data_IF_355922166345
#
_entry.id   IF_355922166345
#
_cell.length_a   1.000
_cell.length_b   1.000
_cell.length_c   1.000
_cell.angle_alpha   90.00
_cell.angle_beta   90.00
_cell.angle_gamma   90.00
#
_symmetry.space_group_name_H-M   'P 1'
#
loop_
_entity.id
_entity.type
_entity.pdbx_description
1 polymer ?
#
# COMPACT_ATOMS: atom_id res chain seq x y z
N UNK A 1 9.43 -7.56 40.82
CA UNK A 1 8.51 -8.65 40.10
C UNK A 1 7.92 -8.11 39.14
N UNK A 2 8.55 -7.98 37.70
CA UNK A 2 7.89 -7.34 36.49
C UNK A 2 6.82 -7.87 36.39
N UNK A 3 5.33 -7.44 36.50
CA UNK A 3 4.22 -8.11 36.11
C UNK A 3 4.37 -9.22 34.57
N UNK A 4 3.74 -9.62 33.98
CA UNK A 4 3.45 -10.78 32.90
C UNK A 4 3.53 -9.86 31.99
N UNK A 5 4.58 -9.39 30.80
CA UNK A 5 4.26 -8.81 29.86
C UNK A 5 3.39 -9.38 29.00
N UNK A 6 2.41 -7.97 28.60
CA UNK A 6 1.32 -7.94 27.52
C UNK A 6 1.72 -8.59 26.36
N UNK A 7 0.81 -9.34 25.40
CA UNK A 7 1.53 -9.40 23.99
C UNK A 7 2.56 -8.23 23.35
N UNK A 8 3.15 -9.45 22.69
CA UNK A 8 4.27 -8.76 21.95
C UNK A 8 4.28 -9.45 20.46
N UNK A 9 4.77 -8.37 19.36
CA UNK A 9 5.03 -9.04 18.21
C UNK A 9 6.23 -10.11 17.81
N UNK A 10 5.89 -11.23 17.31
CA UNK A 10 7.19 -12.18 17.41
C UNK A 10 7.28 -12.23 15.38
N UNK A 11 8.09 -12.47 15.03
CA UNK A 11 8.85 -12.56 13.79
C UNK A 11 9.60 -14.22 13.01
N UNK A 12 9.32 -14.60 12.28
CA UNK A 12 9.75 -16.13 11.35
C UNK A 12 9.76 -15.28 9.85
N UNK A 13 10.80 -15.24 9.62
CA UNK A 13 11.48 -15.24 8.01
C UNK A 13 11.54 -16.35 7.41
N UNK A 14 10.63 -16.65 6.46
CA UNK A 14 10.95 -18.11 5.21
C UNK A 14 12.04 -17.61 4.08
N UNK A 15 12.87 -17.62 3.81
CA UNK A 15 13.73 -16.94 3.40
C UNK A 15 13.32 -18.34 1.62
N UNK A 16 13.26 -17.71 0.62
CA UNK A 16 12.61 -18.62 -0.26
C UNK A 16 13.35 -17.66 -1.77
N UNK A 17 14.21 -17.89 -2.10
CA UNK A 17 14.76 -16.75 -3.34
C UNK A 17 14.23 -16.55 -4.47
N UNK A 18 13.65 -17.76 -4.85
CA UNK A 18 12.63 -17.30 -6.16
C UNK A 18 11.13 -16.88 -6.09
N UNK A 19 11.20 -15.47 -6.01
CA UNK A 19 10.35 -15.09 -6.19
C UNK A 19 8.68 -15.74 -6.73
N UNK A 20 8.97 -15.88 -7.75
CA UNK A 20 7.59 -16.48 -8.59
C UNK A 20 7.39 -17.84 -7.60
N UNK A 21 7.89 -18.64 -7.00
CA UNK A 21 7.29 -19.18 -6.05
C UNK A 21 6.88 -18.81 -4.47
N UNK A 22 6.69 -17.43 -4.60
CA UNK A 22 6.08 -17.47 -3.42
C UNK A 22 4.73 -17.07 -3.37
N UNK A 23 3.35 -17.17 -4.33
CA UNK A 23 2.16 -17.52 -4.30
C UNK A 23 1.62 -19.30 -4.06
N UNK A 24 2.66 -19.94 -4.48
CA UNK A 24 2.39 -21.26 -3.85
C UNK A 24 2.96 -21.52 -2.63
N UNK A 25 4.01 -21.35 -2.18
CA UNK A 25 4.51 -20.68 -0.72
C UNK A 25 3.55 -20.22 0.12
N UNK A 26 2.92 -19.07 -0.12
CA UNK A 26 1.51 -17.95 0.73
C UNK A 26 0.29 -19.19 0.75
N UNK A 27 0.14 -19.57 -0.28
CA UNK A 27 -1.27 -20.42 -0.08
C UNK A 27 -1.15 -21.76 0.32
N UNK A 28 0.16 -22.49 -0.03
CA UNK A 28 0.49 -24.13 0.56
C UNK A 28 1.25 -23.98 1.50
N UNK A 29 1.94 -22.86 1.78
CA UNK A 29 2.49 -23.50 2.97
C UNK A 29 1.99 -22.22 4.50
N UNK A 30 1.62 -20.82 3.96
CA UNK A 30 1.74 -19.85 5.31
C UNK A 30 0.40 -20.16 5.41
N UNK A 31 -0.46 -20.31 4.57
CA UNK A 31 -2.41 -19.94 4.60
C UNK A 31 -2.74 -21.30 5.74
N UNK A 32 -2.18 -22.45 5.78
CA UNK A 32 -2.35 -22.99 6.69
C UNK A 32 -1.79 -23.28 8.18
N UNK A 33 -0.22 -22.59 7.69
CA UNK A 33 0.20 -22.57 9.17
C UNK A 33 -1.01 -21.29 9.83
N UNK A 34 -0.97 -20.25 9.69
CA UNK A 34 -2.03 -19.31 10.35
C UNK A 34 -3.32 -19.34 10.38
N UNK A 35 -3.85 -20.42 9.63
CA UNK A 35 -5.24 -21.03 10.04
C UNK A 35 -5.01 -21.90 11.66
N UNK A 36 -3.70 -22.67 11.78
CA UNK A 36 -3.74 -23.08 12.89
C UNK A 36 -3.29 -23.24 14.32
N UNK A 37 -2.33 -21.60 13.96
CA UNK A 37 -2.29 -21.37 15.41
C UNK A 37 -3.15 -19.91 15.68
N UNK A 38 -4.20 -19.19 14.42
CA UNK A 38 -5.33 -18.34 14.62
C UNK A 38 -6.21 -18.95 16.47
N UNK A 39 -6.27 -19.55 17.08
CA UNK A 39 -6.99 -19.62 17.90
C UNK A 39 -5.66 -18.99 19.29
N UNK A 40 -4.56 -19.04 19.13
CA UNK A 40 -3.85 -19.11 19.81
C UNK A 40 -2.94 -17.13 19.78
N UNK A 41 -3.18 -16.61 18.32
CA UNK A 41 -3.00 -15.38 18.14
C UNK A 41 -3.79 -14.06 18.46
N UNK A 42 -3.31 -12.65 19.02
CA UNK A 42 -4.48 -11.42 18.58
C UNK A 42 -4.38 -10.66 17.09
N UNK A 43 -3.16 -11.16 16.27
CA UNK A 43 -2.96 -10.43 15.13
C UNK A 43 -1.96 -11.22 14.59
N UNK A 44 -2.15 -11.29 13.18
CA UNK A 44 -0.86 -12.21 12.26
C UNK A 44 -1.03 -11.56 10.79
N UNK A 45 0.03 -11.34 10.35
CA UNK A 45 0.22 -10.91 9.17
C UNK A 45 1.38 -11.45 8.27
N UNK A 46 1.86 -11.11 7.18
CA UNK A 46 3.05 -11.62 6.26
C UNK A 46 3.29 -10.32 5.50
N UNK A 47 4.37 -10.32 5.34
CA UNK A 47 5.15 -9.11 4.03
C UNK A 47 6.29 -9.74 3.17
N UNK A 48 6.66 -9.33 2.23
CA UNK A 48 8.04 -9.79 1.24
C UNK A 48 8.66 -8.15 1.89
N UNK A 49 10.12 -8.95 1.82
CA UNK A 49 11.26 -8.14 1.66
C UNK A 49 12.54 -8.86 1.31
N UNK A 50 13.68 -7.84 1.21
CA UNK A 50 14.74 -8.23 0.28
C UNK A 50 15.99 -8.73 1.34
N UNK A 51 16.34 -7.66 2.36
CA UNK A 51 17.20 -8.13 3.38
C UNK A 51 18.05 -9.21 3.86
N UNK A 52 19.30 -9.26 3.45
CA UNK A 52 19.93 -10.44 3.38
C UNK A 52 18.95 -12.10 2.86
N UNK A 53 18.61 -11.08 1.01
CA UNK A 53 17.55 -12.28 0.70
C UNK A 53 16.27 -12.13 0.29
N UNK A 54 15.47 -12.80 -0.75
CA UNK A 54 14.35 -13.00 -1.20
C UNK A 54 13.95 -13.36 0.19
N UNK A 55 12.80 -12.96 0.72
CA UNK A 55 11.88 -13.52 1.82
C UNK A 55 10.63 -13.35 2.37
N UNK A 56 9.81 -13.96 3.14
CA UNK A 56 8.85 -13.78 3.13
C UNK A 56 8.99 -12.99 4.87
N UNK A 57 7.88 -12.34 5.27
CA UNK A 57 8.46 -12.11 6.90
C UNK A 57 6.36 -12.46 7.60
N UNK A 58 7.19 -13.26 8.33
CA UNK A 58 5.54 -13.39 9.18
C UNK A 58 5.64 -13.17 10.25
N UNK A 59 4.37 -12.29 11.14
CA UNK A 59 4.82 -11.82 11.95
C UNK A 59 3.22 -11.80 12.98
N UNK A 60 3.17 -12.65 14.30
CA UNK A 60 2.51 -12.73 15.06
C UNK A 60 1.92 -12.42 16.57
N UNK A 61 0.76 -11.47 16.98
CA UNK A 61 1.13 -11.01 17.98
C UNK A 61 0.24 -11.96 19.04
N UNK A 62 0.99 -12.38 20.01
CA UNK A 62 1.14 -13.30 21.21
C UNK A 62 1.93 -12.82 22.65
N UNK A 63 1.72 -13.86 23.55
CA UNK A 63 2.44 -13.63 24.83
C UNK A 63 3.96 -14.49 24.02
N UNK A 64 4.76 -14.57 25.07
CA UNK A 64 6.05 -14.75 25.21
C UNK A 64 5.73 -16.68 25.13
N UNK A 65 5.25 -16.91 26.05
CA UNK A 65 4.70 -18.68 26.57
C UNK A 65 4.01 -19.46 25.52
N UNK A 66 3.13 -18.57 25.02
CA UNK A 66 1.94 -18.84 23.41
C UNK A 66 2.97 -18.99 22.60
N UNK A 67 3.74 -18.06 22.34
CA UNK A 67 5.06 -17.85 21.30
C UNK A 67 5.83 -19.48 21.12
N UNK A 68 6.34 -19.22 22.01
CA UNK A 68 7.74 -20.65 22.41
C UNK A 68 7.03 -21.88 22.24
N UNK A 69 6.18 -22.17 23.10
CA UNK A 69 5.13 -23.33 22.98
C UNK A 69 4.37 -24.00 22.05
N UNK A 70 3.48 -23.20 21.48
CA UNK A 70 2.33 -23.09 20.51
C UNK A 70 2.60 -22.72 18.71
N UNK A 71 2.80 -21.14 19.05
CA UNK A 71 2.83 -20.70 17.54
C UNK A 71 4.19 -21.48 17.15
N UNK A 72 5.29 -20.77 17.39
CA UNK A 72 6.63 -21.22 16.92
C UNK A 72 6.74 -22.31 16.14
N UNK A 73 6.51 -23.37 17.14
CA UNK A 73 7.12 -24.71 16.50
C UNK A 73 5.80 -25.28 15.45
N UNK A 74 4.76 -24.85 15.83
CA UNK A 74 3.04 -24.64 14.72
C UNK A 74 3.87 -24.10 13.45
N UNK A 75 3.76 -23.38 13.38
CA UNK A 75 4.53 -22.55 11.92
C UNK A 75 5.70 -23.21 11.66
N UNK A 76 6.65 -23.08 12.66
CA UNK A 76 8.37 -24.04 11.42
C UNK A 76 7.69 -24.80 10.87
N UNK A 77 6.75 -25.93 11.70
CA UNK A 77 6.94 -27.39 10.92
C UNK A 77 6.00 -27.41 9.47
N UNK A 78 4.86 -26.66 9.74
CA UNK A 78 3.80 -25.99 8.37
C UNK A 78 4.82 -25.80 7.32
N UNK A 79 5.91 -24.96 7.59
CA UNK A 79 6.53 -23.95 6.85
C UNK A 79 7.13 -24.90 6.63
N UNK A 80 8.15 -25.19 7.22
CA UNK A 80 9.54 -26.47 6.93
C UNK A 80 8.63 -27.47 5.97
N UNK A 81 7.80 -28.20 6.08
CA UNK A 81 7.40 -29.61 5.62
C UNK A 81 6.82 -28.87 3.53
N UNK A 82 6.48 -27.41 4.16
CA UNK A 82 5.89 -26.89 2.53
C UNK A 82 7.09 -26.61 1.64
N UNK A 83 8.29 -26.28 2.32
CA UNK A 83 9.71 -25.75 1.43
C UNK A 83 10.17 -26.79 1.31
N UNK A 84 10.47 -27.61 2.06
CA UNK A 84 10.57 -29.46 1.75
C UNK A 84 10.41 -29.77 0.84
N UNK A 85 9.27 -29.80 0.68
CA UNK A 85 7.93 -30.51 -0.47
C UNK A 85 8.52 -29.59 -2.07
N UNK A 86 8.54 -28.79 -1.75
CA UNK A 86 8.60 -27.12 -3.09
C UNK A 86 9.67 -26.24 -2.85
N UNK A 87 10.90 -27.38 -2.68
CA UNK A 87 11.78 -26.31 -2.50
C UNK A 87 12.20 -25.18 -3.43
N UNK A 88 12.73 -23.98 -3.51
CA UNK A 88 13.22 -22.66 -4.26
C UNK A 88 14.79 -23.28 -4.67
N UNK A 89 14.81 -23.39 -6.15
CA UNK A 89 16.56 -23.78 -6.77
C UNK A 89 16.74 -22.16 -7.33
N UNK A 90 16.47 -21.45 -6.88
CA UNK A 90 17.02 -20.02 -7.44
C UNK A 90 18.23 -19.63 -6.75
N UNK A 91 18.86 -19.64 -8.30
CA UNK A 91 20.24 -18.78 -8.16
C UNK A 91 20.83 -17.27 -7.93
N UNK A 92 20.11 -16.28 -7.81
CA UNK A 92 20.20 -15.19 -7.65
C UNK A 92 21.89 -14.85 -8.01
N UNK A 93 22.25 -13.43 -8.79
CA UNK A 93 23.53 -13.50 -8.76
C UNK A 93 23.36 -11.74 -7.98
N UNK A 94 24.22 -12.46 -6.64
CA UNK A 94 24.26 -11.64 -5.57
C UNK A 94 24.97 -10.55 -6.35
N UNK A 95 26.13 -10.59 -7.09
CA UNK A 95 27.53 -9.34 -7.32
C UNK A 95 26.29 -8.32 -7.44
N UNK A 96 25.30 -8.81 -9.08
CA UNK A 96 24.46 -7.91 -9.67
C UNK A 96 23.74 -6.89 -8.72
N UNK A 97 23.20 -8.11 -7.63
CA UNK A 97 22.03 -7.45 -6.51
C UNK A 97 22.75 -6.47 -5.49
N UNK A 98 23.94 -6.78 -4.74
CA UNK A 98 24.85 -6.31 -4.11
C UNK A 98 24.49 -4.07 -4.25
N UNK A 99 24.68 -3.49 -5.10
CA UNK A 99 25.10 -2.58 -5.25
C UNK A 99 23.16 -1.97 -5.73
N UNK A 100 22.23 -2.65 -5.87
CA UNK A 100 21.08 -2.55 -5.86
C UNK A 100 20.36 -2.53 -4.04
N UNK A 101 20.80 -3.62 -3.22
CA UNK A 101 20.83 -3.40 -2.21
C UNK A 101 21.60 -2.75 -1.08
N UNK A 102 22.70 -2.10 -1.32
CA UNK A 102 23.33 -0.96 -0.63
C UNK A 102 22.20 0.39 -1.28
N UNK A 103 21.68 0.31 -2.37
CA UNK A 103 21.18 1.22 -2.58
C UNK A 103 19.58 2.25 -1.82
N UNK A 104 18.92 0.67 -1.76
CA UNK A 104 18.03 -0.11 -0.92
C UNK A 104 17.63 0.49 0.56
N UNK A 105 19.01 -0.20 1.22
CA UNK A 105 19.08 0.29 2.50
C UNK A 105 18.70 1.55 3.13
N UNK A 106 19.71 2.49 1.98
CA UNK A 106 19.75 3.62 2.15
C UNK A 106 18.26 4.56 1.82
N UNK A 107 17.50 4.29 1.31
CA UNK A 107 16.39 4.80 0.75
C UNK A 107 15.12 4.46 1.24
N UNK A 108 15.39 3.03 2.37
CA UNK A 108 14.40 2.38 3.13
C UNK A 108 15.01 2.55 4.48
N UNK A 109 15.81 3.17 4.68
CA UNK A 109 16.47 3.21 5.80
C UNK A 109 16.18 1.82 6.59
N UNK A 110 16.80 0.59 5.74
CA UNK A 110 17.24 -0.42 7.03
C UNK A 110 18.53 -0.56 7.38
N UNK A 111 18.62 -0.95 8.68
CA UNK A 111 19.67 -1.01 9.36
C UNK A 111 20.14 -2.88 9.80
N UNK A 112 21.25 -2.94 9.55
CA UNK A 112 22.04 -4.17 9.93
C UNK A 112 22.67 -4.65 8.94
N UNK A 113 23.47 -6.31 8.70
CA UNK A 113 24.22 -6.58 7.63
C UNK A 113 23.20 -6.73 6.57
N UNK A 114 23.81 -6.41 5.41
CA UNK A 114 23.12 -6.59 3.98
C UNK A 114 23.46 -8.26 3.34
N UNK A 115 24.89 -8.24 4.04
CA UNK A 115 25.10 -10.11 3.82
C UNK A 115 25.97 -10.46 5.07
N UNK A 116 26.22 -11.77 5.17
CA UNK A 116 25.56 -12.98 3.96
C UNK A 116 23.88 -13.33 4.04
N UNK A 117 24.00 -13.61 3.24
CA UNK A 117 22.37 -13.92 2.99
C UNK A 117 22.33 -15.34 3.79
N UNK A 118 20.93 -14.95 3.92
CA UNK A 118 20.71 -16.57 4.63
C UNK A 118 20.49 -17.48 3.54
N UNK A 119 20.34 -19.02 4.16
CA UNK A 119 20.34 -20.03 3.37
C UNK A 119 18.88 -19.69 2.64
N UNK A 120 18.78 -20.01 1.06
CA UNK A 120 17.76 -20.73 0.42
C UNK A 120 16.97 -21.83 1.45
N UNK A 121 15.50 -21.66 1.55
CA UNK A 121 14.97 -22.41 1.94
C UNK A 121 14.90 -22.61 3.10
N UNK A 122 15.42 -21.52 4.06
CA UNK A 122 15.31 -21.78 5.49
C UNK A 122 14.34 -21.21 6.06
N UNK A 123 13.66 -21.55 7.33
CA UNK A 123 12.89 -20.82 8.18
C UNK A 123 13.59 -19.88 9.58
N UNK A 124 14.05 -18.98 9.61
CA UNK A 124 14.98 -18.43 11.42
C UNK A 124 14.41 -17.38 11.77
N UNK A 125 14.01 -17.22 12.99
CA UNK A 125 13.48 -16.53 13.68
C UNK A 125 14.34 -14.91 13.97
N UNK A 126 13.74 -13.67 14.08
CA UNK A 126 14.27 -12.80 13.88
C UNK A 126 13.29 -11.86 14.95
N UNK A 127 14.36 -10.80 16.02
CA UNK A 127 13.07 -9.98 16.51
C UNK A 127 12.37 -9.19 15.45
N UNK A 128 10.91 -8.53 16.10
CA UNK A 128 10.15 -8.05 15.16
C UNK A 128 10.60 -6.38 14.91
N UNK A 129 10.24 -6.24 13.68
CA UNK A 129 10.82 -5.18 12.93
C UNK A 129 9.98 -4.18 13.48
N UNK A 130 9.59 -2.98 14.36
CA UNK A 130 8.47 -2.41 14.30
C UNK A 130 8.77 -0.92 13.15
N UNK A 131 9.57 -1.14 12.58
CA UNK A 131 9.76 0.58 11.54
C UNK A 131 10.15 1.48 12.66
N UNK A 132 10.37 1.34 13.46
CA UNK A 132 10.37 3.15 14.10
C UNK A 132 10.64 4.19 13.70
N UNK A 133 12.02 4.12 12.94
CA UNK A 133 12.57 5.27 12.50
C UNK A 133 12.24 5.96 10.73
N UNK A 134 11.24 4.97 10.36
CA UNK A 134 10.56 4.97 9.21
C UNK A 134 8.72 5.77 9.61
N UNK A 135 8.30 4.87 10.66
CA UNK A 135 6.72 6.00 10.65
C UNK A 135 6.72 6.59 11.85
N UNK A 136 7.84 6.66 12.67
CA UNK A 136 7.98 8.19 13.53
C UNK A 136 7.71 7.62 14.95
N UNK A 137 7.05 6.76 15.25
CA UNK A 137 6.11 6.10 16.35
C UNK A 137 6.01 4.83 16.80
N UNK A 138 5.80 4.39 17.86
CA UNK A 138 4.96 3.13 18.06
C UNK A 138 3.58 3.06 17.75
N UNK A 139 2.87 3.92 17.62
CA UNK A 139 1.29 3.77 17.26
C UNK A 139 1.05 3.58 15.84
N UNK A 140 2.42 4.35 15.24
CA UNK A 140 1.72 4.04 13.80
C UNK A 140 2.29 2.71 13.40
N UNK A 141 3.55 2.17 14.19
CA UNK A 141 3.66 0.84 13.67
C UNK A 141 2.43 -0.12 14.65
N UNK A 142 1.64 0.08 15.76
CA UNK A 142 0.41 -0.27 15.58
C UNK A 142 -0.91 -0.67 14.76
N UNK A 143 -0.90 0.54 14.34
CA UNK A 143 -2.04 1.05 13.44
C UNK A 143 -1.61 0.14 11.96
N UNK A 144 -0.05 0.30 11.61
CA UNK A 144 0.23 -0.50 9.92
C UNK A 144 0.03 -2.18 10.86
N UNK A 145 0.54 -2.57 11.77
CA UNK A 145 -0.01 -3.37 11.68
C UNK A 145 -0.86 -4.39 12.21
N UNK A 146 -2.05 -3.60 12.78
CA UNK A 146 -3.84 -3.51 12.71
C UNK A 146 -3.88 -3.47 11.42
N UNK A 147 -3.51 -2.98 11.03
CA UNK A 147 -4.14 -2.73 8.89
C UNK A 147 -3.70 -4.46 8.30
N UNK A 148 -2.35 -4.53 8.72
CA UNK A 148 -1.52 -5.74 7.29
C UNK A 148 -2.63 -7.20 8.20
N UNK A 149 -2.70 -7.31 9.44
CA UNK A 149 -3.45 -8.22 10.48
C UNK A 149 -4.93 -8.40 9.77
N UNK A 150 -5.80 -6.82 9.70
CA UNK A 150 -7.08 -7.41 9.03
C UNK A 150 -7.63 -7.15 7.77
N UNK A 151 -6.49 -6.91 7.10
CA UNK A 151 -6.41 -7.34 5.47
C UNK A 151 -5.66 -8.98 5.45
N UNK A 152 -5.39 -9.63 6.10
CA UNK A 152 -4.18 -10.76 5.96
C UNK A 152 -5.23 -12.14 5.26
N UNK A 153 -6.26 -12.41 5.83
CA UNK A 153 -7.52 -13.07 5.12
C UNK A 153 -7.96 -12.67 3.60
N UNK A 154 -7.87 -11.43 3.74
CA UNK A 154 -8.76 -10.99 2.55
C UNK A 154 -7.43 -10.92 1.21
N UNK A 155 -6.00 -11.00 1.78
CA UNK A 155 -4.55 -11.42 0.96
C UNK A 155 -4.47 -12.64 0.50
N UNK A 156 -4.91 -13.48 1.48
CA UNK A 156 -4.97 -15.18 1.03
C UNK A 156 -5.91 -15.43 -0.24
N UNK A 157 -7.05 -14.62 0.03
CA UNK A 157 -8.24 -15.31 -0.89
C UNK A 157 -7.65 -13.94 -2.29
N UNK A 158 -7.31 -13.24 -2.06
CA UNK A 158 -6.09 -13.07 -3.45
C UNK A 158 -5.47 -12.90 -3.91
N UNK A 159 -4.51 -13.87 -3.45
CA UNK A 159 -3.30 -14.82 -4.03
C UNK A 159 -4.24 -16.19 -4.56
N UNK A 160 -5.44 -16.30 -3.95
CA UNK A 160 -6.15 -17.22 -4.51
C UNK A 160 -6.73 -17.22 -6.38
N UNK A 161 -7.13 -15.92 -6.34
CA UNK A 161 -7.91 -15.17 -7.90
C UNK A 161 -6.52 -15.24 -8.62
N UNK A 162 -5.60 -14.45 -7.86
CA UNK A 162 -4.25 -14.14 -9.06
C UNK A 162 -4.14 -16.05 -9.43
N UNK A 163 -4.32 -16.41 -9.71
CA UNK A 163 -4.06 -18.12 -9.93
C UNK A 163 -4.52 -17.89 -11.30
N UNK A 164 -5.92 -17.53 -11.57
CA UNK A 164 -6.63 -17.44 -12.63
C UNK A 164 -6.77 -15.75 -13.20
N UNK A 165 -6.69 -14.41 -12.46
CA UNK A 165 -6.72 -13.42 -12.76
C UNK A 165 -5.22 -12.61 -12.67
N UNK A 166 -4.82 -11.62 -14.03
CA UNK A 166 -3.90 -11.08 -13.86
C UNK A 166 -3.82 -9.61 -12.45
N UNK A 167 -2.62 -9.88 -12.00
CA UNK A 167 -2.41 -9.05 -10.69
C UNK A 167 -2.49 -7.53 -11.47
N UNK A 168 -1.79 -6.94 -12.48
CA UNK A 168 -2.41 -5.56 -12.92
C UNK A 168 -4.00 -5.43 -12.80
N UNK A 169 -4.86 -6.10 -13.23
CA UNK A 169 -5.96 -5.98 -12.75
C UNK A 169 -6.94 -5.83 -11.79
N UNK A 170 -6.35 -6.74 -10.64
CA UNK A 170 -6.58 -6.59 -9.14
C UNK A 170 -6.22 -5.16 -8.85
N UNK A 171 -4.98 -5.39 -8.80
CA UNK A 171 -4.44 -3.61 -8.54
C UNK A 171 -5.01 -2.48 -8.65
N UNK A 172 -5.68 -2.69 -10.18
CA UNK A 172 -6.14 -1.08 -10.59
C UNK A 172 -7.54 -1.40 -9.86
N UNK A 173 -8.38 -2.01 -9.56
CA UNK A 173 -9.69 -2.69 -8.63
C UNK A 173 -9.81 -2.15 -7.55
N UNK A 174 -8.15 -2.22 -6.76
CA UNK A 174 -8.04 -1.55 -5.49
C UNK A 174 -7.71 -0.48 -5.59
N UNK A 175 -6.95 0.28 -6.34
CA UNK A 175 -6.53 1.58 -6.54
C UNK A 175 -7.58 2.38 -6.45
N UNK A 176 -8.42 2.03 -7.53
CA UNK A 176 -9.85 2.58 -7.90
C UNK A 176 -10.84 2.82 -6.36
N UNK A 177 -10.64 1.69 -5.93
CA UNK A 177 -11.58 1.27 -4.64
C UNK A 177 -11.15 2.52 -3.47
N UNK A 178 -9.55 2.15 -3.46
CA UNK A 178 -9.08 3.13 -2.24
C UNK A 178 -9.15 4.56 -2.60
N UNK A 179 -9.32 5.02 -3.79
CA UNK A 179 -9.35 6.66 -4.00
C UNK A 179 -10.74 6.84 -4.09
N UNK A 180 -11.89 6.15 -4.53
CA UNK A 180 -13.27 6.13 -3.94
C UNK A 180 -13.39 6.44 -2.88
N UNK A 181 -12.92 5.23 -2.34
CA UNK A 181 -13.72 4.86 -0.44
C UNK A 181 -12.79 5.99 0.37
N UNK A 182 -11.70 6.13 0.39
CA UNK A 182 -11.23 7.19 0.90
C UNK A 182 -11.34 8.85 0.45
N UNK A 183 -11.71 8.98 -0.68
CA UNK A 183 -11.83 10.64 -0.64
C UNK A 183 -13.36 10.91 -0.76
N UNK A 184 -13.55 12.53 -0.46
CA UNK A 184 -14.72 13.34 -0.39
C UNK A 184 -14.26 14.52 -1.76
N UNK A 185 -15.71 14.02 -2.35
CA UNK A 185 -16.01 15.13 -3.27
C UNK A 185 -15.41 16.53 -3.41
N UNK A 186 -15.13 17.18 -4.81
CA UNK A 186 -14.61 18.53 -4.44
C UNK A 186 -15.96 19.45 -4.50
N UNK A 187 -17.49 19.17 -4.90
CA UNK A 187 -18.04 19.93 -5.18
C UNK A 187 -19.58 18.53 -4.41
N UNK A 188 -20.41 19.69 -3.98
CA UNK A 188 -21.42 18.68 -3.62
C UNK A 188 -22.08 17.63 -4.80
N UNK A 189 -22.50 16.36 -4.30
CA UNK A 189 -22.76 15.53 -5.61
C UNK A 189 -22.27 14.77 -6.54
N UNK A 190 -20.62 15.61 -6.60
CA UNK A 190 -19.54 15.18 -7.59
C UNK A 190 -19.47 13.80 -7.04
N UNK A 191 -18.22 13.19 -8.07
CA UNK A 191 -17.88 11.62 -7.91
C UNK A 191 -16.27 11.76 -6.68
N UNK A 192 -16.95 11.11 -5.35
CA UNK A 192 -15.47 11.91 -4.79
C UNK A 192 -14.10 11.37 -5.31
N UNK A 193 -14.31 10.11 -6.24
CA UNK A 193 -12.81 9.54 -7.03
C UNK A 193 -12.23 10.76 -7.93
N UNK A 194 -12.82 11.98 -8.35
CA UNK A 194 -12.44 12.75 -8.86
C UNK A 194 -11.15 13.70 -8.08
N UNK A 195 -11.34 13.22 -6.75
CA UNK A 195 -10.41 14.26 -5.85
C UNK A 195 -9.09 13.58 -5.76
N UNK A 196 -9.56 12.03 -5.67
CA UNK A 196 -8.55 10.47 -5.12
C UNK A 196 -7.43 10.37 -5.98
N UNK A 197 -8.10 10.85 -7.20
CA UNK A 197 -6.93 10.76 -8.37
C UNK A 197 -5.93 11.43 -8.32
N UNK A 198 -5.44 12.72 -7.52
CA UNK A 198 -4.78 13.60 -7.92
C UNK A 198 -3.78 13.47 -7.09
N UNK A 199 -3.46 12.26 -5.96
CA UNK A 199 -2.77 11.10 -5.71
C UNK A 199 -1.89 10.54 -6.29
N UNK A 200 -3.23 9.13 -7.33
CA UNK A 200 -2.62 8.33 -8.38
C UNK A 200 -1.97 9.45 -9.12
N UNK A 201 -2.08 10.66 -9.69
CA UNK A 201 -1.08 11.36 -11.34
C UNK A 201 -0.43 11.94 -10.31
N UNK A 202 0.01 12.31 -8.79
CA UNK A 202 0.85 12.50 -8.20
C UNK A 202 1.99 11.51 -7.96
N UNK A 203 1.79 10.39 -7.68
CA UNK A 203 2.60 8.96 -7.82
C UNK A 203 2.68 8.45 -8.69
N UNK A 204 2.52 8.21 -10.09
CA UNK A 204 2.72 7.96 -11.19
C UNK A 204 4.14 9.35 -12.04
N UNK A 205 3.62 10.36 -11.34
CA UNK A 205 4.86 11.52 -11.97
C UNK A 205 5.93 11.57 -11.42
N UNK A 206 5.87 11.41 -10.33
CA UNK A 206 7.24 10.60 -8.75
C UNK A 206 7.71 10.02 -9.63
N UNK A 207 6.99 8.85 -9.84
CA UNK A 207 7.83 7.58 -10.52
C UNK A 207 8.42 8.54 -11.88
N UNK A 208 7.84 8.88 -12.44
CA UNK A 208 8.37 9.21 -13.90
C UNK A 208 9.55 10.13 -13.60
N UNK A 209 9.38 11.00 -13.31
CA UNK A 209 10.45 12.36 -12.53
C UNK A 209 11.94 11.64 -12.40
N UNK A 210 12.08 10.54 -11.66
CA UNK A 210 12.86 9.34 -11.24
C UNK A 210 13.49 9.13 -12.74
N UNK A 211 13.05 7.98 -13.83
CA UNK A 211 13.18 7.19 -14.42
C UNK A 211 14.23 7.99 -15.21
N UNK A 212 15.26 6.70 -16.54
CA UNK A 212 16.10 7.24 -16.93
C UNK A 212 15.76 8.60 -18.15
N UNK A 213 14.73 8.07 -18.93
CA UNK A 213 13.77 9.09 -19.58
C UNK A 213 12.63 9.54 -19.35
N UNK A 214 12.51 10.35 -18.34
CA UNK A 214 11.03 10.77 -18.11
C UNK A 214 9.56 11.11 -18.97
N UNK A 215 9.87 11.65 -20.22
CA UNK A 215 9.07 11.74 -21.51
C UNK A 215 9.33 10.71 -22.34
N UNK A 216 10.19 9.58 -22.51
CA UNK A 216 9.45 8.43 -23.26
C UNK A 216 9.03 7.72 -22.75
N UNK A 217 9.60 7.66 -21.16
CA UNK A 217 8.23 6.40 -20.52
C UNK A 217 6.69 7.21 -20.45
N UNK A 218 6.86 8.79 -20.45
CA UNK A 218 5.58 9.03 -20.06
C UNK A 218 4.90 8.54 -21.55
N UNK A 219 5.75 8.66 -22.53
CA UNK A 219 4.78 8.48 -23.97
C UNK A 219 4.67 7.24 -23.98
N UNK A 220 4.79 5.86 -23.52
CA UNK A 220 4.60 4.69 -23.49
C UNK A 220 3.77 4.51 -22.92
N UNK A 221 3.50 4.98 -21.61
CA UNK A 221 2.58 5.16 -20.93
C UNK A 221 1.16 5.40 -21.34
N UNK A 222 1.11 6.64 -22.07
CA UNK A 222 0.09 7.19 -22.66
C UNK A 222 -0.32 6.21 -23.63
N UNK A 223 0.73 5.57 -24.58
CA UNK A 223 0.11 4.85 -25.78
C UNK A 223 -0.41 3.78 -24.91
N UNK A 224 0.13 2.69 -24.04
CA UNK A 224 -0.68 2.25 -23.63
C UNK A 224 -2.03 2.34 -22.80
N UNK A 225 -2.30 3.22 -22.09
CA UNK A 225 -3.62 3.83 -21.84
C UNK A 225 -4.36 4.03 -23.25
N UNK A 226 -4.10 4.83 -24.48
CA UNK A 226 -5.05 4.68 -25.40
C UNK A 226 -5.23 3.38 -26.57
N UNK A 227 -4.36 2.77 -25.81
CA UNK A 227 -4.66 1.27 -26.78
C UNK A 227 -5.75 0.47 -25.73
N UNK A 228 -5.83 0.72 -24.18
CA UNK A 228 -6.68 -0.28 -23.29
C UNK A 228 -7.87 1.19 -23.26
N UNK A 229 -7.72 2.23 -23.63
CA UNK A 229 -8.75 3.22 -23.17
C UNK A 229 -10.43 3.11 -22.99
N UNK A 230 -11.05 2.73 -23.35
CA UNK A 230 -12.51 2.03 -23.45
C UNK A 230 -12.57 0.93 -22.50
N UNK A 231 -11.77 -0.09 -22.19
CA UNK A 231 -11.61 -1.52 -21.77
C UNK A 231 -11.33 -0.33 -20.01
N UNK A 232 -10.73 0.05 -19.83
CA UNK A 232 -10.16 0.49 -18.64
C UNK A 232 -11.33 1.54 -18.29
N UNK A 233 -12.06 2.18 -18.67
CA UNK A 233 -13.00 3.47 -18.62
C UNK A 233 -14.09 2.36 -18.58
N UNK A 234 -14.46 1.49 -18.76
CA UNK A 234 -15.97 0.50 -18.40
C UNK A 234 -15.06 -0.62 -17.12
N UNK A 235 -14.00 -0.88 -16.75
CA UNK A 235 -14.04 -1.71 -15.62
C UNK A 235 -13.90 -0.34 -14.41
N UNK A 236 -13.27 0.30 -14.76
CA UNK A 236 -13.35 1.76 -13.66
C UNK A 236 -14.81 1.76 -13.18
N UNK A 237 -15.99 1.93 -14.11
CA UNK A 237 -17.45 2.25 -14.18
C UNK A 237 -18.01 1.05 -13.62
N UNK A 238 -17.70 -0.29 -13.59
CA UNK A 238 -17.48 -1.63 -12.04
C UNK A 238 -17.46 -1.50 -11.35
N UNK A 239 -16.39 -0.83 -11.03
CA UNK A 239 -15.71 -0.37 -9.61
C UNK A 239 -16.39 0.43 -9.16
N UNK A 240 -16.84 1.97 -9.65
CA UNK A 240 -18.02 2.55 -9.37
C UNK A 240 -19.41 2.14 -8.71
N UNK A 241 -19.71 1.56 -10.04
CA UNK A 241 -21.39 0.98 -9.55
C UNK A 241 -21.07 -0.43 -8.56
N UNK A 242 -20.09 -1.01 -7.98
CA UNK A 242 -20.09 -1.82 -6.88
C UNK A 242 -19.89 -1.30 -5.54
N UNK A 243 -19.35 0.30 -5.57
CA UNK A 243 -19.81 1.00 -4.88
C UNK A 243 -20.64 1.59 -4.05
N UNK A 244 -21.30 2.05 -5.28
CA UNK A 244 -22.77 2.80 -4.93
C UNK A 244 -24.06 1.52 -4.72
N UNK A 245 -23.87 0.40 -5.11
CA UNK A 245 -24.99 0.09 -4.83
C UNK A 245 -25.11 -0.71 -3.36
N UNK A 246 -25.97 -1.27 -2.94
CA UNK A 246 -25.81 -1.44 -1.76
C UNK A 246 -26.10 -3.04 -1.51
N UNK A 247 -25.21 -3.15 -0.54
CA UNK A 247 -24.77 -4.53 -0.09
C UNK A 247 -26.27 -5.77 -0.47
N UNK A 248 -26.26 -6.91 -1.46
CA UNK A 248 -26.93 -8.00 -2.03
C UNK A 248 -28.14 -7.50 -2.52
N UNK A 249 -28.21 -6.50 -2.79
CA UNK A 249 -28.38 -5.49 -4.19
C UNK A 249 -28.48 -6.65 -5.76
N UNK A 250 -29.78 -6.33 -6.53
CA UNK A 250 -29.29 -6.82 -7.94
C UNK A 250 -28.28 -6.01 -8.53
N UNK A 251 -26.58 -6.80 -8.42
CA UNK A 251 -25.61 -6.12 -8.76
C UNK A 251 -24.55 -6.46 -8.23
N UNK A 252 -24.92 -7.48 -7.20
CA UNK A 252 -23.73 -7.43 -6.02
C UNK A 252 -22.37 -8.22 -6.42
N UNK A 253 -22.87 -8.92 -8.12
CA UNK A 253 -21.74 -9.60 -8.65
C UNK A 253 -20.40 -8.14 -9.34
N UNK A 254 -20.44 -7.82 -8.30
CA UNK A 254 -19.09 -6.57 -8.99
C UNK A 254 -17.93 -7.03 -8.91
N UNK A 255 -16.59 -6.33 -9.33
CA UNK A 255 -15.53 -6.32 -9.56
C UNK A 255 -15.20 -7.06 -7.73
N UNK A 256 -14.19 -8.59 -7.92
CA UNK A 256 -13.50 -9.03 -6.50
C UNK A 256 -13.07 -8.18 -5.63
N UNK A 257 -13.35 -8.62 -4.56
CA UNK A 257 -12.62 -7.68 -3.52
C UNK A 257 -13.16 -6.31 -3.41
N UNK A 258 -13.60 -5.19 -3.90
CA UNK A 258 -13.58 -4.36 -4.41
C UNK A 258 -14.57 -3.83 -3.09
N UNK A 259 -15.78 -4.12 -2.39
CA UNK A 259 -16.39 -3.37 -1.45
C UNK A 259 -15.73 -3.66 -0.09
N UNK A 260 -15.31 -4.73 -0.21
CA UNK A 260 -14.51 -5.32 1.03
C UNK A 260 -12.95 -4.81 1.45
N UNK A 261 -12.24 -4.66 0.66
CA UNK A 261 -11.22 -3.28 0.40
C UNK A 261 -12.15 -1.73 0.80
N UNK A 262 -12.38 -1.77 0.05
CA UNK A 262 -13.37 -0.44 0.39
C UNK A 262 -13.32 0.16 1.88
N UNK A 263 -14.15 -1.51 2.81
CA UNK A 263 -14.42 -1.32 4.01
C UNK A 263 -13.24 -1.15 4.70
N UNK A 264 -12.19 -2.38 4.54
CA UNK A 264 -11.34 -1.64 5.32
C UNK A 264 -10.94 -0.74 5.10
N UNK A 265 -10.43 -0.02 3.95
CA UNK A 265 -9.20 1.72 3.90
C UNK A 265 -10.84 2.96 4.66
N UNK A 266 -12.03 2.34 5.09
CA UNK A 266 -12.78 3.67 5.93
C UNK A 266 -12.19 2.92 6.87
N UNK A 267 -12.24 2.15 7.94
CA UNK A 267 -12.39 1.53 8.89
C UNK A 267 -10.66 1.86 9.55
N UNK A 268 -9.45 1.80 8.41
CA UNK A 268 -8.11 2.13 8.89
C UNK A 268 -8.56 3.74 8.67
N UNK A 269 -9.03 4.45 7.50
CA UNK A 269 -9.01 6.02 8.16
C UNK A 269 -9.91 6.37 9.26
N UNK A 270 -10.86 6.07 10.00
CA UNK A 270 -11.73 6.09 11.18
C UNK A 270 -10.85 6.05 12.25
N UNK A 271 -9.91 4.64 12.40
CA UNK A 271 -9.26 4.62 13.20
C UNK A 271 -7.76 5.43 13.34
N UNK A 272 -7.27 5.93 11.90
CA UNK A 272 -6.48 6.89 12.17
C UNK A 272 -6.33 8.37 12.40
N UNK A 273 -7.73 8.56 12.03
CA UNK A 273 -8.04 9.71 12.52
C UNK A 273 -7.66 10.74 13.79
N UNK A 274 -8.45 10.18 14.84
CA UNK A 274 -8.09 10.49 16.21
C UNK A 274 -6.23 10.41 16.27
N UNK A 275 -6.06 9.79 15.81
CA UNK A 275 -4.51 9.34 15.93
C UNK A 275 -3.75 10.50 15.57
N UNK A 276 -3.82 10.82 14.21
CA UNK A 276 -3.60 11.81 13.65
C UNK A 276 -3.75 13.38 14.14
N UNK A 277 -4.93 13.20 14.36
CA UNK A 277 -5.75 14.87 15.30
C UNK A 277 -4.51 14.75 16.50
N UNK A 278 -4.44 13.95 17.33
CA UNK A 278 -3.50 13.99 18.70
C UNK A 278 -1.85 14.26 18.35
N UNK A 279 -1.35 13.84 17.24
CA UNK A 279 -0.56 13.50 16.55
C UNK A 279 0.66 12.69 17.30
N UNK A 280 -0.25 11.48 17.46
CA UNK A 280 0.17 10.23 17.95
C UNK A 280 0.87 9.44 16.78
N UNK A 281 0.56 9.68 15.18
CA UNK A 281 0.30 9.19 14.11
C UNK A 281 1.15 10.56 13.17
N UNK A 282 1.71 10.73 12.37
CA UNK A 282 2.27 11.71 12.09
C UNK A 282 3.00 11.55 10.45
N UNK A 283 2.24 12.25 9.31
CA UNK A 283 2.96 11.58 8.03
C UNK A 283 4.68 12.26 7.69
N UNK A 284 5.33 12.99 8.97
CA UNK A 284 6.55 13.64 8.32
C UNK A 284 7.71 12.72 8.56
N UNK A 285 7.34 11.56 9.20
CA UNK A 285 9.05 10.75 9.70
C UNK A 285 8.96 10.06 8.21
N UNK A 286 7.99 9.64 7.68
CA UNK A 286 7.80 8.98 6.27
C UNK A 286 8.88 10.05 5.27
N UNK A 287 8.78 11.14 5.39
CA UNK A 287 9.03 12.72 4.26
C UNK A 287 10.21 12.67 4.62
N UNK A 288 10.75 12.87 5.87
CA UNK A 288 12.72 12.46 6.03
C UNK A 288 12.97 11.51 5.12
N UNK A 289 12.49 10.40 4.56
CA UNK A 289 13.38 9.28 4.15
C UNK A 289 13.95 9.68 2.99
N UNK A 290 15.60 9.34 2.61
CA UNK A 290 16.25 9.70 1.52
C UNK A 290 15.32 9.43 0.46
N UNK A 291 15.50 10.47 -0.74
CA UNK A 291 14.93 10.27 -1.91
C UNK A 291 15.66 10.19 -3.32
N UNK A 292 15.45 9.33 -3.95
CA UNK A 292 15.95 9.47 -5.67
C UNK A 292 16.14 10.51 -6.04
N UNK A 293 17.03 11.27 -6.59
CA UNK A 293 17.13 12.48 -7.14
C UNK A 293 16.15 12.34 -8.43
N UNK A 294 15.06 13.70 -8.08
CA UNK A 294 14.54 14.08 -9.20
C UNK A 294 15.47 14.46 -10.33
N UNK A 295 14.83 13.96 -11.61
CA UNK A 295 15.66 14.74 -12.82
C UNK A 295 14.48 15.75 -13.82
N UNK A 296 13.95 15.13 -13.69
CA UNK A 296 12.89 16.33 -14.25
C UNK A 296 11.40 16.17 -13.35
N UNK A 297 10.67 17.80 -13.32
CA UNK A 297 9.82 17.64 -12.24
C UNK A 297 8.58 17.74 -13.35
N UNK A 298 7.47 17.32 -13.14
CA UNK A 298 6.65 17.38 -14.16
C UNK A 298 5.37 18.46 -13.69
N UNK A 299 4.66 18.80 -14.27
CA UNK A 299 3.66 20.31 -14.20
C UNK A 299 3.06 20.27 -12.99
N UNK A 300 2.36 18.46 -12.79
CA UNK A 300 1.99 18.93 -11.22
C UNK A 300 2.40 19.02 -9.85
N UNK A 301 3.84 18.54 -10.16
CA UNK A 301 4.74 18.77 -9.21
C UNK A 301 5.39 20.40 -9.01
N UNK A 302 5.55 20.96 -10.48
CA UNK A 302 5.91 22.35 -10.33
C UNK A 302 4.92 23.23 -9.64
N UNK A 303 2.76 22.41 -9.87
CA UNK A 303 2.24 23.27 -9.25
C UNK A 303 2.05 23.29 -7.64
N UNK A 304 2.42 21.54 -7.57
CA UNK A 304 2.44 20.88 -5.74
C UNK A 304 3.20 22.07 -5.12
N UNK A 305 4.86 22.17 -5.76
CA UNK A 305 5.75 23.13 -5.50
C UNK A 305 5.55 24.95 -5.15
N UNK A 306 4.54 25.40 -5.81
CA UNK A 306 4.47 27.01 -6.08
C UNK A 306 3.61 27.21 -5.08
N UNK A 307 4.41 28.46 -4.72
CA UNK A 307 4.20 29.11 -3.17
C UNK A 307 2.45 29.94 -2.88
N UNK A 308 1.15 29.38 -3.84
CA UNK A 308 -0.19 29.01 -3.79
C UNK A 308 -0.44 28.70 -2.31
N UNK A 309 -0.11 29.21 -1.77
CA UNK A 309 -0.88 29.03 -0.25
C UNK A 309 -1.57 27.60 0.68
N UNK A 310 -0.72 26.39 -0.24
CA UNK A 310 -1.67 24.88 -0.38
C UNK A 310 -0.59 23.82 -0.10
N UNK A 311 0.63 24.36 1.05
CA UNK A 311 1.58 23.85 1.93
C UNK A 311 0.52 23.24 2.99
N UNK A 312 -0.16 24.34 3.41
CA UNK A 312 -1.24 24.19 4.37
C UNK A 312 -2.11 22.82 3.93
N UNK A 313 -2.63 22.39 3.22
CA UNK A 313 -3.52 20.97 2.26
C UNK A 313 -2.37 20.23 2.44
N UNK A 314 -1.18 20.18 2.08
CA UNK A 314 -0.25 18.81 1.92
C UNK A 314 0.56 18.73 3.42
N UNK A 315 0.32 19.56 3.94
CA UNK A 315 0.84 19.30 5.56
C UNK A 315 -0.27 19.28 6.56
N UNK A 316 -1.01 20.04 6.51
CA UNK A 316 -1.98 20.34 7.68
C UNK A 316 -3.23 19.91 7.52
N UNK A 317 -3.49 19.50 6.93
CA UNK A 317 -4.87 18.91 6.63
C UNK A 317 -5.28 17.38 6.80
N UNK A 318 -6.10 17.26 7.72
CA UNK A 318 -6.33 16.15 8.43
C UNK A 318 -7.14 14.98 7.22
N UNK A 319 -7.87 15.31 6.62
CA UNK A 319 -8.29 14.52 5.93
C UNK A 319 -7.40 13.97 4.81
N UNK A 320 -6.45 14.70 4.19
CA UNK A 320 -5.25 14.59 3.31
C UNK A 320 -4.24 13.74 3.99
N UNK A 321 -3.89 13.70 5.11
CA UNK A 321 -3.15 12.91 5.73
C UNK A 321 -3.89 11.57 6.31
N UNK A 322 -5.50 11.53 6.66
CA UNK A 322 -6.20 10.28 6.61
C UNK A 322 -5.89 9.29 5.32
N UNK A 323 -5.72 9.93 4.31
CA UNK A 323 -6.21 10.06 2.56
C UNK A 323 -4.48 9.07 2.63
N UNK A 324 -3.77 10.09 2.54
CA UNK A 324 -2.34 9.65 2.30
C UNK A 324 -1.82 8.01 3.30
N UNK A 325 -2.22 7.79 4.07
CA UNK A 325 -1.97 6.88 5.02
C UNK A 325 -2.44 6.02 4.23
N UNK A 326 -4.02 5.75 4.17
CA UNK A 326 -4.37 4.42 3.50
C UNK A 326 -4.09 4.42 1.72
N UNK A 327 -3.48 5.47 1.68
CA UNK A 327 -3.05 5.51 -0.24
C UNK A 327 -1.72 4.39 0.49
N UNK A 328 -1.24 4.60 1.22
CA UNK A 328 0.50 3.90 1.86
C UNK A 328 0.23 2.61 1.80
N UNK A 329 -1.20 2.54 2.35
CA UNK A 329 -0.98 1.08 2.81
C UNK A 329 -1.53 0.31 1.70
N UNK A 330 -2.15 0.91 0.74
CA UNK A 330 -2.48 0.43 -0.42
C UNK A 330 -1.30 -0.10 -1.23
N UNK A 331 -0.35 0.82 -1.06
CA UNK A 331 0.75 0.41 -1.96
C UNK A 331 1.82 -0.67 -1.05
N UNK A 332 1.42 -1.25 0.15
CA UNK A 332 1.95 -2.08 1.18
C UNK A 332 1.66 -3.10 0.75
N UNK A 333 0.09 -3.59 0.10
CA UNK A 333 -0.55 -3.87 -0.13
C UNK A 333 -0.20 -4.62 -1.30
N UNK A 334 -0.13 -3.80 -2.14
CA UNK A 334 0.02 -4.17 -4.01
C UNK A 334 1.52 -5.00 -3.60
N UNK A 335 2.30 -4.21 -2.97
CA UNK A 335 3.95 -5.01 -2.49
C UNK A 335 3.40 -5.94 -2.38
N UNK A 336 2.75 -6.63 -1.00
CA UNK A 336 2.53 -7.93 -0.26
C UNK A 336 2.21 -8.95 -1.39
N UNK A 337 1.42 -8.32 -2.52
CA UNK A 337 0.74 -9.22 -4.05
C UNK A 337 1.78 -9.40 -4.76
N UNK A 338 3.09 -8.62 -4.80
CA UNK A 338 4.06 -9.14 -5.58
C UNK A 338 4.41 -7.93 -6.62
N UNK A 339 3.68 -6.92 -6.59
CA UNK A 339 3.59 -5.91 -7.79
C UNK A 339 4.67 -5.08 -7.80
N UNK A 340 5.67 -4.80 -8.44
CA UNK A 340 6.80 -4.19 -8.39
C UNK A 340 6.62 -3.03 -8.76
N UNK A 341 7.55 -2.08 -8.13
CA UNK A 341 7.61 -0.65 -8.20
C UNK A 341 7.35 -0.05 -9.74
N UNK A 342 8.06 -0.71 -10.60
CA UNK A 342 7.87 -0.15 -12.10
C UNK A 342 6.34 -0.07 -12.70
N UNK A 343 5.69 -1.56 -11.92
CA UNK A 343 4.20 -1.76 -12.83
C UNK A 343 3.34 -0.76 -12.16
N UNK A 344 3.87 -0.46 -10.69
CA UNK A 344 3.00 0.49 -9.84
C UNK A 344 2.91 1.86 -10.50
N UNK A 345 4.05 2.55 -10.95
CA UNK A 345 4.70 3.63 -11.41
C UNK A 345 3.55 3.67 -12.81
N UNK A 346 3.35 1.97 -13.62
CA UNK A 346 2.45 2.54 -15.09
C UNK A 346 0.98 2.50 -14.66
N UNK A 347 0.57 1.28 -13.39
CA UNK A 347 -0.91 1.09 -13.26
C UNK A 347 -1.44 2.51 -12.38
N UNK A 348 -0.69 3.40 -11.54
CA UNK A 348 -0.79 4.26 -11.04
C UNK A 348 -1.25 5.23 -12.23
N UNK A 349 -0.27 5.61 -13.68
CA UNK A 349 -0.53 6.49 -14.05
C UNK A 349 -2.12 5.80 -15.24
N UNK A 350 -2.20 4.70 -15.65
CA UNK A 350 -3.52 3.97 -16.53
C UNK A 350 -4.59 4.43 -15.37
N UNK A 351 -4.65 4.28 -14.18
CA UNK A 351 -5.67 4.73 -13.05
C UNK A 351 -6.00 5.87 -13.23
N UNK A 352 -5.37 6.94 -13.22
CA UNK A 352 -5.16 8.25 -13.18
C UNK A 352 -6.04 8.54 -14.79
N UNK A 353 -5.75 8.12 -15.65
CA UNK A 353 -6.16 8.73 -17.01
C UNK A 353 -7.15 8.42 -16.95
N UNK A 354 -7.76 6.69 -16.86
CA UNK A 354 -8.67 6.35 -16.74
C UNK A 354 -9.58 7.26 -16.02
N UNK A 355 -10.01 7.59 -15.16
CA UNK A 355 -10.60 8.69 -14.61
C UNK A 355 -10.45 10.11 -15.03
N UNK A 356 -9.21 10.73 -15.69
CA UNK A 356 -9.88 11.86 -16.48
C UNK A 356 -10.71 11.60 -17.20
N UNK A 357 -10.74 10.51 -17.94
CA UNK A 357 -11.18 10.00 -19.48
C UNK A 357 -12.85 9.75 -18.91
N UNK A 358 -12.49 8.88 -18.48
CA UNK A 358 -14.34 8.62 -17.56
C UNK A 358 -15.22 9.71 -17.34
N UNK A 359 -14.71 11.13 -16.45
CA UNK A 359 -15.48 11.89 -15.67
C UNK A 359 -15.26 13.08 -16.53
N UNK A 360 -14.58 13.07 -17.49
CA UNK A 360 -13.81 14.43 -18.46
C UNK A 360 -13.22 15.72 -17.68
N UNK A 361 -12.21 14.68 -16.61
CA UNK A 361 -11.44 15.69 -15.77
C UNK A 361 -9.97 15.72 -15.80
N UNK A 362 -9.61 16.44 -15.43
CA UNK A 362 -8.04 16.07 -15.41
C UNK A 362 -6.97 16.99 -14.49
N UNK A 363 -6.27 15.71 -13.61
CA UNK A 363 -6.03 16.18 -12.33
C UNK A 363 -4.94 17.30 -11.97
N UNK A 364 -4.41 17.77 -13.49
CA UNK A 364 -3.66 19.47 -12.94
C UNK A 364 -4.78 20.27 -12.43
N UNK A 365 -5.84 20.73 -14.05
CA UNK A 365 -6.78 21.39 -13.89
C UNK A 365 -7.29 21.59 -12.75
N UNK A 366 -7.79 20.11 -11.67
CA UNK A 366 -8.95 19.85 -10.60
C UNK A 366 -7.70 20.51 -9.54
N UNK A 367 -6.50 20.52 -9.80
CA UNK A 367 -5.87 20.55 -8.81
C UNK A 367 -5.64 22.41 -8.25
N UNK A 368 -5.43 22.72 -10.02
CA UNK A 368 -5.55 24.52 -10.12
C UNK A 368 -6.30 25.04 -9.57
N UNK A 369 -7.60 24.44 -9.87
CA UNK A 369 -8.95 25.03 -9.57
C UNK A 369 -9.51 24.97 -8.42
N UNK A 370 -8.83 24.03 -7.76
CA UNK A 370 -9.77 23.86 -6.32
C UNK A 370 -9.08 23.93 -4.80
N UNK A 371 -7.54 23.57 -5.36
CA UNK A 371 -6.39 23.68 -4.72
C UNK A 371 -6.01 24.94 -4.48
N UNK A 372 -5.17 25.33 -5.77
CA UNK A 372 -4.27 26.42 -5.91
C UNK A 372 -5.40 27.71 -5.51
N UNK A 373 -5.20 28.43 -4.79
CA UNK A 373 -6.11 29.68 -4.44
C UNK A 373 -6.57 30.23 -5.52
N UNK A 374 -7.48 31.01 -5.98
CA UNK A 374 -7.67 31.49 -6.90
C UNK A 374 -7.13 32.72 -6.64
N UNK A 375 -6.33 34.06 -7.40
CA UNK A 375 -5.55 35.11 -7.17
C UNK A 375 -6.82 36.23 -6.67
N UNK A 376 -7.00 36.49 -5.93
CA UNK A 376 -8.28 37.32 -4.81
C UNK A 376 -9.05 36.85 -3.93
N UNK A 377 -8.87 36.34 -2.70
CA UNK A 377 -9.27 36.76 -1.18
C UNK A 377 -10.41 35.42 -1.19
N UNK A 378 -10.65 34.84 -1.62
CA UNK A 378 -11.66 33.72 -1.50
C UNK A 378 -10.86 32.34 -0.86
N UNK A 379 -11.48 31.92 0.37
CA UNK A 379 -10.53 30.71 0.89
C UNK A 379 -10.83 29.45 -0.08
N UNK A 380 -9.65 28.66 -0.11
CA UNK A 380 -9.85 27.66 -0.74
C UNK A 380 -10.53 26.59 -0.86
N UNK A 381 -10.96 26.05 -1.49
CA UNK A 381 -12.29 25.40 -1.44
C UNK A 381 -12.15 23.76 -0.37
N UNK A 382 -10.52 23.18 -0.14
CA UNK A 382 -10.43 21.98 0.29
C UNK A 382 -10.52 22.68 1.97
N UNK A 383 -10.45 23.75 2.53
CA UNK A 383 -10.30 24.32 4.20
C UNK A 383 -11.52 23.88 4.43
N UNK A 384 -12.56 24.51 3.74
CA UNK A 384 -13.78 24.16 4.02
C UNK A 384 -14.46 22.83 3.84
N UNK A 385 -13.88 21.88 3.35
CA UNK A 385 -14.14 20.69 2.97
C UNK A 385 -13.22 19.80 4.16
N UNK A 386 -12.56 19.90 4.43
CA UNK A 386 -11.37 19.20 5.61
C UNK A 386 -12.35 19.46 6.67
N UNK A 387 -12.67 20.66 7.29
CA UNK A 387 -13.54 20.81 8.72
C UNK A 387 -14.70 20.22 8.27
N UNK A 388 -15.74 19.62 7.54
CA UNK A 388 -16.76 19.30 7.19
C UNK A 388 -16.33 17.67 7.84
N UNK A 389 -15.36 17.16 6.98
CA UNK A 389 -15.04 15.83 6.96
C UNK A 389 -14.87 15.70 8.26
N UNK A 390 -14.05 16.54 8.85
CA UNK A 390 -14.14 16.03 10.87
C UNK A 390 -14.83 16.81 11.61
N UNK A 391 -15.87 17.00 11.26
CA UNK A 391 -16.91 17.39 12.09
C UNK A 391 -18.22 15.98 11.32
N UNK A 392 -17.78 15.33 11.00
CA UNK A 392 -18.48 14.23 10.60
C UNK A 392 -19.67 14.10 9.94
N UNK A 393 -19.52 15.14 8.95
CA UNK A 393 -20.70 16.06 7.73
C UNK A 393 -20.43 16.20 6.30
N UNK A 394 -19.56 15.31 6.04
CA UNK A 394 -19.20 15.01 4.33
C UNK A 394 -19.04 13.59 4.35
#
# INVERSE_FOLDING_TARGET
>A
MSGPAGPSWHSLHVHCHNEAAHPALVLGGLRPAFAQVRPWVAGSWFGRHWLCGPHLRLNFLTEEATWAERVRPTVVAVVTDHVRSHPSSAEPDRAALSPVHARLAELEMEEGPLWPWEGDNAVVERPYDHRQRVLGSPRASELLAGFLSGTNDLTFRMYEELRTAPLPVLALDLMWATVAAASIPFEDGGAPITRGVLSLRSHADAFLSRTADPDAYRACFEERFRRQEAALCARLRQVEACLAEEPGGPGADGPAFVREWAAAVREHQRLAGPLLASGEVSMAAAAAAPRMPTRQVSAFHALLRSDHGHHDFVSDDLWFSSFRLVMNYLYLQLNRLGLTPVDRGLLCHLAARAVESAHGTSAVADFERYVVAADGGAEPSWRRLGARWAEGTG
#
